data_IF_421749697541
#
_entry.id   IF_421749697541
#
_cell.length_a   1.000
_cell.length_b   1.000
_cell.length_c   1.000
_cell.angle_alpha   90.00
_cell.angle_beta   90.00
_cell.angle_gamma   90.00
#
_symmetry.space_group_name_H-M   'P 1'
#
loop_
_entity.id
_entity.type
_entity.pdbx_description
1 polymer ?
#
# COMPACT_ATOMS: atom_id res chain seq x y z
N UNK A 1 4.82 13.16 -18.20
CA UNK A 1 3.80 13.35 -16.99
C UNK A 1 4.06 11.70 -15.98
N UNK A 2 4.39 12.05 -14.63
CA UNK A 2 4.14 10.82 -14.17
C UNK A 2 2.84 10.43 -13.72
N UNK A 3 2.78 9.39 -14.21
CA UNK A 3 1.21 8.84 -14.28
C UNK A 3 1.27 8.62 -12.23
N UNK A 4 0.90 9.74 -11.92
CA UNK A 4 0.13 9.86 -10.64
C UNK A 4 -0.49 8.40 -10.09
N UNK A 5 0.54 7.73 -9.30
CA UNK A 5 -0.42 6.46 -8.82
C UNK A 5 -1.09 6.27 -7.44
N UNK A 6 -2.14 6.78 -7.30
CA UNK A 6 -2.95 7.86 -5.86
C UNK A 6 -2.44 6.95 -4.71
N UNK A 7 -2.98 5.48 -5.51
CA UNK A 7 -3.51 4.12 -4.40
C UNK A 7 -1.98 4.26 -4.01
N UNK A 8 -1.27 4.10 -4.48
CA UNK A 8 0.11 3.70 -3.74
C UNK A 8 0.96 4.75 -3.70
N UNK A 9 0.73 5.78 -3.42
CA UNK A 9 1.34 7.14 -2.81
C UNK A 9 0.03 7.53 -1.71
N UNK A 10 -0.81 6.98 -1.33
CA UNK A 10 -1.71 6.87 -0.02
C UNK A 10 -0.83 5.70 0.86
N UNK A 11 -0.96 4.57 0.30
CA UNK A 11 0.07 3.67 0.68
C UNK A 11 1.40 3.61 1.39
N UNK A 12 2.14 4.51 0.57
CA UNK A 12 3.54 4.82 0.97
C UNK A 12 3.66 5.89 2.16
N UNK A 13 2.76 6.50 2.03
CA UNK A 13 2.26 8.02 3.34
C UNK A 13 1.72 7.03 4.42
N UNK A 14 0.68 6.33 4.31
CA UNK A 14 0.57 5.41 5.59
C UNK A 14 1.68 4.44 6.68
N UNK A 15 2.54 4.05 5.73
CA UNK A 15 3.58 2.98 5.81
C UNK A 15 5.08 3.64 6.23
N UNK A 16 4.88 5.15 5.63
CA UNK A 16 6.41 6.32 6.17
C UNK A 16 5.59 6.50 7.75
N UNK A 17 4.30 6.87 7.65
CA UNK A 17 4.24 7.39 8.97
C UNK A 17 4.03 6.38 10.21
N UNK A 18 3.49 5.17 10.06
CA UNK A 18 3.74 4.01 10.73
C UNK A 18 4.89 3.49 11.00
N UNK A 19 5.87 3.43 10.39
CA UNK A 19 7.36 2.90 10.07
C UNK A 19 8.11 4.18 11.13
N UNK A 20 8.16 5.19 10.90
CA UNK A 20 8.69 6.62 11.79
C UNK A 20 7.75 6.94 13.46
N UNK A 21 7.05 6.24 13.09
CA UNK A 21 6.39 6.35 14.51
C UNK A 21 7.19 5.16 15.54
N UNK A 22 7.11 4.07 14.76
CA UNK A 22 7.84 2.66 15.62
C UNK A 22 9.37 3.25 15.51
N UNK A 23 9.97 3.21 14.60
CA UNK A 23 11.16 4.26 15.09
C UNK A 23 11.34 4.97 16.24
N UNK A 24 10.53 5.63 16.02
CA UNK A 24 10.27 7.28 17.58
C UNK A 24 10.41 6.80 18.76
N UNK A 25 9.42 5.24 19.18
CA UNK A 25 9.73 4.55 20.03
C UNK A 25 10.59 3.72 20.32
N UNK A 26 11.40 3.41 19.38
CA UNK A 26 12.17 2.36 19.60
C UNK A 26 13.49 3.28 19.80
N UNK A 27 13.46 4.44 19.42
CA UNK A 27 14.05 5.57 20.06
C UNK A 27 14.49 5.80 21.11
N UNK A 28 13.10 6.06 21.74
CA UNK A 28 12.99 6.28 22.96
C UNK A 28 13.09 5.42 24.32
N UNK A 29 13.00 4.03 23.74
CA UNK A 29 13.30 2.83 24.87
C UNK A 29 14.30 2.46 24.51
N UNK A 30 15.33 2.91 23.37
CA UNK A 30 16.81 3.37 23.63
C UNK A 30 17.61 3.85 24.74
N UNK A 31 16.63 4.96 24.66
CA UNK A 31 16.96 6.05 25.71
C UNK A 31 16.76 5.92 27.59
N UNK A 32 16.02 4.77 27.53
CA UNK A 32 15.74 4.40 28.54
C UNK A 32 16.47 3.06 28.84
N UNK A 33 17.07 2.43 27.91
CA UNK A 33 18.25 1.20 27.81
C UNK A 33 19.32 1.75 28.38
N UNK A 34 19.88 1.05 29.68
CA UNK A 34 21.47 1.25 29.94
C UNK A 34 22.04 0.83 29.25
N UNK A 35 22.03 -0.36 28.64
CA UNK A 35 23.09 -1.26 28.05
C UNK A 35 24.10 -0.74 26.73
N UNK A 36 24.87 -0.10 27.70
CA UNK A 36 26.03 0.28 25.99
C UNK A 36 25.94 1.88 26.14
N UNK A 37 25.27 2.25 27.58
CA UNK A 37 25.15 3.75 27.59
C UNK A 37 26.57 4.23 28.14
N UNK A 38 27.29 5.29 27.69
CA UNK A 38 28.83 5.66 28.24
C UNK A 38 28.76 7.05 28.39
N UNK A 39 27.51 7.54 28.54
CA UNK A 39 27.68 8.91 29.43
C UNK A 39 26.52 8.95 30.55
N UNK A 40 26.86 9.42 31.47
CA UNK A 40 25.95 9.32 32.74
C UNK A 40 25.58 10.73 33.53
N UNK A 41 24.84 11.37 33.51
CA UNK A 41 24.07 12.50 34.14
C UNK A 41 23.92 11.49 35.92
N UNK A 42 23.70 12.27 36.83
CA UNK A 42 22.75 11.75 38.00
C UNK A 42 21.24 10.95 37.76
N UNK A 43 20.53 11.85 36.99
CA UNK A 43 19.35 10.98 37.00
C UNK A 43 18.75 10.00 35.22
N UNK A 44 20.08 10.12 34.20
CA UNK A 44 20.22 9.48 33.25
C UNK A 44 20.84 8.88 32.47
N UNK A 45 21.05 8.42 31.87
CA UNK A 45 22.02 8.01 30.45
C UNK A 45 22.06 7.71 29.48
N UNK A 46 22.97 8.28 28.34
CA UNK A 46 22.81 8.12 27.27
C UNK A 46 24.19 7.80 26.46
N UNK A 47 24.01 7.32 25.17
CA UNK A 47 24.54 6.49 24.34
C UNK A 47 25.64 7.82 23.49
N UNK A 48 26.54 8.05 23.64
CA UNK A 48 27.92 9.27 23.45
C UNK A 48 27.77 9.30 21.71
N UNK A 49 27.42 8.46 20.87
CA UNK A 49 27.63 8.24 19.57
C UNK A 49 26.33 9.28 19.17
N UNK A 50 24.99 9.10 19.86
CA UNK A 50 23.48 9.44 19.86
C UNK A 50 23.97 11.31 19.84
N UNK A 51 24.21 10.85 20.89
CA UNK A 51 24.01 13.12 21.51
C UNK A 51 25.61 13.43 20.64
N UNK A 52 26.64 12.94 20.43
CA UNK A 52 27.21 13.51 19.83
C UNK A 52 26.69 13.99 18.36
N UNK A 53 25.93 13.39 17.25
CA UNK A 53 25.28 13.30 16.00
C UNK A 53 24.68 14.61 16.29
N UNK A 54 24.08 15.32 17.22
CA UNK A 54 23.45 16.79 17.54
C UNK A 54 23.92 17.77 18.27
N UNK A 55 25.52 17.28 18.72
CA UNK A 55 26.05 18.31 19.50
C UNK A 55 26.58 19.43 18.96
N UNK A 56 26.23 20.22 18.13
CA UNK A 56 26.41 21.18 17.36
C UNK A 56 26.52 22.60 18.40
N UNK A 57 27.67 23.54 17.58
CA UNK A 57 27.68 24.97 17.69
C UNK A 57 28.04 25.02 19.81
N UNK A 58 26.92 26.26 20.50
CA UNK A 58 27.31 26.29 21.91
C UNK A 58 26.75 24.66 22.84
N UNK A 59 26.28 23.75 22.28
CA UNK A 59 25.35 22.81 23.19
C UNK A 59 26.36 22.25 22.76
N UNK A 60 27.52 22.20 22.43
CA UNK A 60 29.04 21.08 22.61
C UNK A 60 29.80 21.31 24.23
N UNK A 61 30.11 22.51 24.64
CA UNK A 61 30.67 23.42 25.36
C UNK A 61 29.81 23.49 26.71
N UNK A 62 28.21 23.71 26.42
CA UNK A 62 27.35 23.79 27.76
C UNK A 62 27.28 22.01 28.14
N UNK A 63 27.31 21.10 27.35
CA UNK A 63 27.02 19.39 27.82
C UNK A 63 28.63 19.12 28.77
N UNK A 64 29.56 19.57 27.43
CA UNK A 64 30.81 19.24 28.13
C UNK A 64 32.13 20.39 28.09
N UNK A 65 31.52 21.25 28.97
CA UNK A 65 32.90 22.19 30.09
C UNK A 65 33.68 22.12 30.23
N UNK A 66 35.29 21.16 29.29
CA UNK A 66 36.46 21.01 29.20
C UNK A 66 36.87 20.29 27.83
N UNK A 67 38.27 21.10 27.10
CA UNK A 67 39.25 20.31 26.61
C UNK A 67 40.59 19.99 27.42
N UNK A 68 40.90 18.86 28.44
CA UNK A 68 41.78 18.71 29.14
C UNK A 68 41.62 16.84 29.53
N UNK A 69 42.76 16.47 29.54
CA UNK A 69 43.45 15.00 29.48
C UNK A 69 42.41 14.15 30.36
N UNK A 70 41.97 14.84 31.27
CA UNK A 70 40.96 13.78 32.13
C UNK A 70 39.10 14.04 32.51
N UNK A 71 38.66 13.02 31.98
CA UNK A 71 37.37 13.03 32.35
C UNK A 71 36.18 13.91 31.53
N UNK A 72 35.81 13.49 31.20
CA UNK A 72 34.32 14.17 30.14
C UNK A 72 33.15 13.53 31.15
N UNK A 73 32.32 14.53 32.46
CA UNK A 73 32.01 15.22 33.31
C UNK A 73 31.15 15.72 32.69
N UNK A 74 30.00 15.09 32.10
CA UNK A 74 28.48 15.84 31.58
C UNK A 74 28.60 17.15 32.41
N UNK A 75 27.72 18.26 31.81
CA UNK A 75 27.54 19.30 33.00
C UNK A 75 25.75 18.67 33.88
N UNK A 76 25.85 18.86 34.80
CA UNK A 76 24.60 18.55 35.60
C UNK A 76 23.37 19.75 34.89
N UNK A 77 22.54 19.32 34.74
CA UNK A 77 21.30 19.87 33.86
C UNK A 77 19.99 19.45 35.01
N UNK A 78 19.20 20.74 34.92
CA UNK A 78 17.52 19.95 35.47
C UNK A 78 16.75 19.33 34.84
N UNK A 79 16.65 18.19 35.67
CA UNK A 79 16.54 16.52 35.12
C UNK A 79 15.15 16.69 33.83
N UNK A 80 14.00 17.85 34.21
CA UNK A 80 13.00 17.73 33.10
C UNK A 80 13.61 18.49 31.44
N UNK A 81 14.80 19.69 32.14
CA UNK A 81 15.42 20.44 30.70
C UNK A 81 16.28 18.83 29.92
N UNK A 82 16.72 17.79 30.96
CA UNK A 82 17.61 17.00 30.29
C UNK A 82 17.23 15.92 29.70
N UNK A 83 15.92 15.43 30.06
CA UNK A 83 14.90 14.39 29.52
C UNK A 83 14.41 15.13 28.21
N UNK A 84 14.07 16.33 28.12
CA UNK A 84 13.19 16.76 26.91
C UNK A 84 14.64 17.27 26.17
N UNK A 85 15.93 17.11 26.16
CA UNK A 85 17.05 17.85 25.98
C UNK A 85 17.70 15.89 24.86
N UNK A 86 17.44 15.23 25.39
CA UNK A 86 17.68 13.59 25.00
C UNK A 86 16.46 13.17 24.47
N UNK A 87 15.27 13.20 24.75
CA UNK A 87 14.54 13.04 23.83
C UNK A 87 14.81 13.59 22.58
N UNK A 88 14.81 14.83 22.47
CA UNK A 88 15.00 15.78 21.02
C UNK A 88 16.35 14.72 20.28
N UNK A 89 17.67 14.51 21.22
CA UNK A 89 18.92 14.04 20.77
C UNK A 89 18.37 12.49 20.09
N UNK A 90 17.42 12.14 20.88
CA UNK A 90 17.25 10.65 20.35
C UNK A 90 16.25 10.40 18.48
N UNK A 91 15.54 11.57 19.11
CA UNK A 91 13.84 11.37 17.98
C UNK A 91 14.10 12.85 17.10
N UNK A 92 14.32 13.74 17.52
CA UNK A 92 14.62 14.92 16.76
C UNK A 92 13.62 15.44 16.58
N UNK A 93 12.30 14.97 17.76
CA UNK A 93 10.98 15.63 18.04
C UNK A 93 11.65 16.94 18.55
N UNK A 94 10.91 18.04 17.85
CA UNK A 94 10.93 19.63 18.46
C UNK A 94 10.43 20.06 20.20
N UNK A 95 11.29 20.07 20.91
CA UNK A 95 9.96 20.82 22.02
C UNK A 95 9.90 22.56 22.69
N UNK A 96 8.77 22.71 22.29
CA UNK A 96 8.77 23.90 21.73
C UNK A 96 9.34 24.76 22.91
N UNK A 97 9.67 24.66 23.83
CA UNK A 97 10.44 25.79 24.94
C UNK A 97 12.03 24.89 24.95
N UNK A 98 12.30 23.87 24.52
CA UNK A 98 13.91 23.41 24.77
C UNK A 98 14.57 24.06 24.67
N UNK A 99 14.68 25.52 23.42
CA UNK A 99 15.68 26.76 23.23
C UNK A 99 15.79 26.96 24.83
N UNK A 100 14.52 28.05 24.90
CA UNK A 100 14.36 28.81 25.89
C UNK A 100 14.90 28.41 27.44
N UNK A 101 14.64 26.96 27.80
CA UNK A 101 14.99 26.30 28.76
C UNK A 101 16.42 26.19 28.95
N UNK A 102 17.52 25.53 27.99
CA UNK A 102 18.47 25.18 27.47
C UNK A 102 19.41 26.71 27.38
N UNK A 103 18.55 27.45 26.82
CA UNK A 103 19.25 29.39 26.85
C UNK A 103 19.30 29.87 27.92
N UNK A 104 18.48 29.79 28.95
CA UNK A 104 18.37 30.13 30.63
C UNK A 104 19.34 29.25 31.09
N UNK A 105 19.23 28.19 30.87
CA UNK A 105 20.49 27.47 31.65
C UNK A 105 22.12 27.62 31.48
N UNK A 106 21.92 27.87 30.00
CA UNK A 106 23.41 28.46 29.55
C UNK A 106 23.83 29.51 29.71
N UNK A 107 23.17 30.02 30.02
CA UNK A 107 23.31 31.66 30.11
C UNK A 107 23.62 32.24 28.47
N UNK A 108 23.10 31.65 27.54
CA UNK A 108 23.66 32.00 26.13
C UNK A 108 22.53 32.88 25.65
N UNK A 109 22.52 33.34 24.50
CA UNK A 109 21.55 34.06 23.78
C UNK A 109 20.50 32.61 23.23
N UNK A 110 19.15 33.51 22.81
CA UNK A 110 18.33 32.50 22.54
C UNK A 110 18.71 31.95 21.04
N UNK A 111 19.11 32.64 20.40
CA UNK A 111 19.08 32.75 19.18
C UNK A 111 20.29 31.41 18.71
N UNK A 112 21.61 31.62 19.64
CA UNK A 112 22.57 30.55 19.45
C UNK A 112 22.08 29.21 19.72
N UNK A 113 21.27 29.17 20.88
CA UNK A 113 20.77 28.03 21.10
C UNK A 113 20.18 27.36 20.11
N UNK A 114 18.72 28.08 19.32
CA UNK A 114 17.87 28.01 18.37
C UNK A 114 18.78 27.62 17.09
N UNK A 115 19.59 28.30 16.79
CA UNK A 115 20.73 27.65 15.97
C UNK A 115 21.53 26.51 16.16
N UNK A 116 21.31 26.18 16.91
CA UNK A 116 21.69 24.95 17.66
C UNK A 116 20.94 23.15 17.55
N UNK A 117 19.99 23.83 18.08
CA UNK A 117 18.79 22.85 17.32
C UNK A 117 18.26 22.89 16.01
N UNK A 118 18.10 21.90 15.40
CA UNK A 118 17.53 21.90 14.00
C UNK A 118 16.31 22.22 13.75
N UNK A 119 16.25 23.32 12.49
CA UNK A 119 14.79 24.22 12.36
C UNK A 119 13.99 23.37 11.49
N UNK A 120 14.54 22.46 10.45
CA UNK A 120 13.35 21.32 10.30
C UNK A 120 14.29 19.87 10.29
N UNK A 121 13.19 18.98 10.06
CA UNK A 121 13.79 17.68 10.20
C UNK A 121 15.22 17.30 9.28
N UNK A 122 15.09 17.85 7.60
CA UNK A 122 15.67 17.39 6.83
C UNK A 122 16.74 18.16 7.41
N UNK A 123 17.24 19.19 8.08
CA UNK A 123 18.49 19.53 8.51
C UNK A 123 19.00 19.00 9.40
N UNK A 124 18.12 18.12 10.25
CA UNK A 124 18.38 17.44 11.14
C UNK A 124 19.02 16.20 10.89
N UNK A 125 18.28 15.73 9.67
CA UNK A 125 18.58 14.30 9.16
C UNK A 125 20.18 14.67 8.10
N UNK A 126 20.41 15.37 7.69
CA UNK A 126 21.42 15.83 6.94
C UNK A 126 22.92 16.03 8.18
N UNK A 127 22.47 16.67 9.50
CA UNK A 127 23.54 16.65 10.27
C UNK A 127 24.06 15.48 11.12
N UNK A 128 23.29 14.39 10.94
CA UNK A 128 23.08 12.93 11.49
C UNK A 128 23.83 12.17 10.66
N UNK A 129 23.39 12.32 9.44
CA UNK A 129 24.47 11.86 8.21
C UNK A 129 25.53 11.69 7.92
N UNK A 130 25.81 13.25 8.37
CA UNK A 130 27.11 13.75 8.29
C UNK A 130 28.27 12.99 8.85
N UNK A 131 27.48 13.08 10.61
CA UNK A 131 27.96 12.76 11.25
C UNK A 131 28.13 11.02 11.18
N UNK A 132 27.82 10.25 10.73
CA UNK A 132 27.66 8.65 10.88
C UNK A 132 28.48 8.15 9.50
N UNK A 133 28.33 9.03 8.40
CA UNK A 133 29.32 8.77 7.58
C UNK A 133 30.93 9.40 7.81
N UNK A 134 30.85 10.46 8.47
CA UNK A 134 32.38 10.47 9.32
C UNK A 134 33.04 9.86 9.95
N UNK A 135 31.86 9.16 10.91
CA UNK A 135 32.43 7.93 11.63
C UNK A 135 32.78 6.66 11.11
N UNK A 136 34.23 6.28 10.49
CA UNK A 136 34.48 5.00 10.11
C UNK A 136 33.52 3.87 10.41
N UNK A 137 33.49 2.94 9.62
CA UNK A 137 32.24 2.24 9.07
C UNK A 137 32.01 0.94 10.08
N UNK A 138 32.33 1.45 11.63
CA UNK A 138 32.06 0.75 12.84
C UNK A 138 31.41 1.79 13.73
N UNK A 139 30.23 2.95 13.23
CA UNK A 139 29.69 3.21 13.79
C UNK A 139 29.07 3.15 15.25
N UNK A 140 29.08 3.16 15.59
CA UNK A 140 28.73 2.91 17.52
C UNK A 140 27.10 3.57 16.93
N UNK A 141 26.70 4.15 16.75
CA UNK A 141 25.24 4.81 16.23
C UNK A 141 24.67 3.50 15.72
N UNK A 142 25.20 2.90 14.63
CA UNK A 142 24.62 1.74 13.61
C UNK A 142 24.14 0.85 14.50
N UNK A 143 25.25 0.25 15.36
CA UNK A 143 25.59 -0.63 16.81
C UNK A 143 24.27 -0.63 17.21
N UNK A 144 24.37 0.72 18.00
CA UNK A 144 23.03 0.61 19.08
C UNK A 144 21.89 0.86 18.79
N UNK A 145 21.78 1.41 17.78
CA UNK A 145 19.97 1.61 16.99
C UNK A 145 19.38 0.30 16.39
N UNK A 146 20.86 -0.53 15.73
CA UNK A 146 20.62 -2.02 15.17
C UNK A 146 20.43 -3.06 15.87
N UNK A 147 21.63 -2.99 16.78
CA UNK A 147 21.61 -4.03 18.20
C UNK A 147 20.29 -3.88 18.94
N UNK A 148 19.56 -2.80 19.17
CA UNK A 148 18.63 -2.44 20.15
C UNK A 148 17.27 -2.97 19.58
N UNK A 149 16.82 -2.40 18.10
CA UNK A 149 15.91 -2.34 17.27
C UNK A 149 15.60 -3.78 16.50
N UNK A 150 16.96 -4.33 16.27
CA UNK A 150 16.95 -5.39 15.69
C UNK A 150 18.12 -6.12 15.62
N UNK A 151 18.20 -6.79 16.47
CA UNK A 151 19.59 -7.42 17.31
C UNK A 151 19.91 -8.78 16.31
N UNK A 152 19.16 -9.26 15.09
CA UNK A 152 19.43 -10.34 14.23
C UNK A 152 20.07 -9.88 13.12
N UNK A 153 20.19 -8.71 13.06
CA UNK A 153 20.80 -7.72 11.67
C UNK A 153 22.12 -8.12 11.79
N UNK A 154 22.71 -8.17 10.54
CA UNK A 154 24.23 -8.83 10.43
C UNK A 154 24.99 -7.05 11.01
N UNK A 155 26.33 -6.93 11.54
CA UNK A 155 26.59 -5.23 11.50
C UNK A 155 27.27 -4.79 10.31
N UNK A 156 27.15 -5.49 9.00
CA UNK A 156 27.82 -5.34 7.88
C UNK A 156 26.80 -5.84 6.90
N UNK A 157 25.95 -5.16 5.86
CA UNK A 157 25.00 -5.65 4.65
C UNK A 157 26.59 -5.28 3.56
N UNK A 158 26.40 -6.22 2.51
CA UNK A 158 26.72 -6.27 1.34
C UNK A 158 26.25 -5.79 0.69
N UNK A 159 26.28 -4.11 0.37
CA UNK A 159 25.70 -3.73 -0.34
C UNK A 159 26.05 -2.35 -1.15
N UNK A 160 25.85 -2.13 -2.35
CA UNK A 160 26.39 -1.27 -2.96
C UNK A 160 26.15 -0.03 -2.15
N UNK A 161 27.13 1.28 -2.65
CA UNK A 161 27.55 2.47 -1.91
C UNK A 161 26.18 3.29 -1.83
N UNK A 162 25.24 3.11 -2.79
CA UNK A 162 24.23 3.73 -2.88
C UNK A 162 23.21 3.40 -1.65
N UNK A 163 23.16 2.57 -2.05
CA UNK A 163 21.95 1.13 -1.15
C UNK A 163 22.55 1.75 0.73
N UNK A 164 23.74 1.10 0.68
CA UNK A 164 24.35 1.34 2.03
C UNK A 164 23.99 2.84 2.79
N UNK A 165 24.06 3.81 1.97
CA UNK A 165 24.03 5.24 2.24
C UNK A 165 22.02 5.14 2.74
N UNK A 166 21.43 4.82 1.37
CA UNK A 166 19.79 4.65 1.99
C UNK A 166 19.64 3.95 3.42
N UNK A 167 20.11 2.64 3.61
CA UNK A 167 20.41 2.15 4.61
C UNK A 167 20.42 2.95 6.05
N UNK A 168 21.67 3.06 5.53
CA UNK A 168 22.44 3.94 7.06
C UNK A 168 20.70 5.16 7.15
N UNK A 169 20.73 5.93 6.31
CA UNK A 169 19.35 7.15 6.41
C UNK A 169 18.51 6.24 6.84
N UNK A 170 17.86 5.48 6.48
CA UNK A 170 16.64 4.78 7.08
C UNK A 170 16.98 4.07 8.59
N UNK A 171 17.75 4.10 9.12
CA UNK A 171 18.15 3.52 10.22
C UNK A 171 18.37 4.45 11.26
N UNK A 172 18.86 5.65 10.86
CA UNK A 172 19.38 7.09 11.38
C UNK A 172 18.29 7.72 11.29
N UNK A 173 17.19 8.06 10.46
CA UNK A 173 16.14 8.98 10.75
C UNK A 173 14.88 8.24 10.67
N UNK A 174 14.57 7.32 10.35
CA UNK A 174 13.37 6.42 10.60
C UNK A 174 12.15 7.02 8.64
N UNK A 175 13.15 7.19 8.39
CA UNK A 175 12.79 7.74 6.54
C UNK A 175 13.44 7.24 5.42
N UNK A 176 12.68 7.33 4.35
CA UNK A 176 13.59 7.10 3.14
C UNK A 176 14.54 8.43 2.68
N UNK A 177 15.10 8.44 2.20
CA UNK A 177 16.06 9.87 1.34
C UNK A 177 15.22 9.66 0.09
N UNK A 178 14.68 11.23 0.20
CA UNK A 178 14.29 11.36 -1.38
C UNK A 178 14.68 11.58 -2.30
N UNK A 179 15.45 11.94 -2.40
CA UNK A 179 16.76 12.17 -3.60
C UNK A 179 18.09 11.44 -3.52
N UNK A 180 17.88 10.06 -3.31
CA UNK A 180 18.74 8.71 -3.52
C UNK A 180 19.42 8.81 -4.88
N UNK A 181 20.41 8.59 -5.31
CA UNK A 181 21.10 7.90 -6.37
C UNK A 181 21.08 6.78 -6.76
N UNK A 182 20.13 5.81 -5.44
CA UNK A 182 20.56 4.44 -6.15
C UNK A 182 19.36 4.33 -7.53
N UNK A 183 19.42 3.31 -7.81
CA UNK A 183 19.52 2.57 -8.86
C UNK A 183 17.72 1.48 -8.31
N UNK A 184 17.15 1.23 -9.08
CA UNK A 184 16.44 0.16 -8.76
C UNK A 184 17.17 -0.90 -8.83
N UNK A 185 17.98 -1.49 -9.29
CA UNK A 185 18.51 -2.60 -9.07
C UNK A 185 19.25 -2.67 -7.71
N UNK A 186 20.06 -1.63 -7.02
CA UNK A 186 20.26 -1.07 -5.89
C UNK A 186 19.41 -1.53 -4.75
N UNK A 187 18.33 -0.73 -5.24
CA UNK A 187 16.83 -0.75 -4.29
C UNK A 187 16.81 -2.29 -3.60
N UNK A 188 16.08 -3.10 -5.00
CA UNK A 188 15.64 -4.20 -5.12
C UNK A 188 16.86 -5.00 -4.30
N UNK A 189 18.05 -4.68 -4.31
CA UNK A 189 19.29 -5.62 -3.46
C UNK A 189 19.24 -4.86 -1.47
N UNK A 190 19.07 -4.35 -1.67
CA UNK A 190 18.92 -3.48 0.17
C UNK A 190 16.81 -3.84 0.53
N UNK A 191 16.21 -4.19 -0.67
CA UNK A 191 14.81 -4.62 0.15
C UNK A 191 15.10 -5.86 0.46
N UNK A 192 15.42 -6.64 -0.22
CA UNK A 192 15.93 -8.08 -0.38
C UNK A 192 16.81 -8.97 1.04
N UNK A 193 17.63 -7.73 1.28
CA UNK A 193 18.30 -7.87 2.00
C UNK A 193 17.53 -7.24 3.35
N UNK A 194 16.51 -6.73 3.58
CA UNK A 194 15.75 -6.29 4.43
C UNK A 194 14.86 -7.51 4.94
N UNK A 195 13.95 -8.04 4.26
CA UNK A 195 13.02 -9.49 4.08
C UNK A 195 13.91 -9.96 4.58
N UNK A 196 15.18 -10.20 3.97
CA UNK A 196 15.84 -11.39 4.95
C UNK A 196 16.12 -11.82 6.00
N UNK A 197 16.38 -10.16 6.25
CA UNK A 197 16.87 -10.34 8.10
C UNK A 197 15.76 -9.94 9.06
N UNK A 198 14.30 -10.21 8.45
CA UNK A 198 12.93 -10.24 9.18
C UNK A 198 12.72 -8.89 9.18
N UNK A 199 12.73 -8.43 8.57
CA UNK A 199 11.95 -6.68 8.56
C UNK A 199 10.96 -6.32 7.73
N UNK A 200 9.80 -7.19 7.14
CA UNK A 200 9.41 -6.60 6.15
C UNK A 200 8.37 -5.75 5.83
N UNK A 201 8.30 -4.87 7.48
CA UNK A 201 7.53 -3.89 7.08
C UNK A 201 8.77 -2.62 6.58
N UNK A 202 9.69 -2.42 6.40
CA UNK A 202 10.65 -1.93 6.08
C UNK A 202 10.86 -2.24 4.22
N UNK A 203 11.06 -3.88 4.33
CA UNK A 203 10.67 -4.09 2.39
C UNK A 203 9.39 -3.48 2.13
N UNK A 204 8.39 -3.70 2.50
CA UNK A 204 6.96 -3.05 2.03
C UNK A 204 6.99 -1.69 2.02
N UNK A 205 7.68 -1.07 2.64
CA UNK A 205 7.93 0.61 2.98
C UNK A 205 8.01 0.77 1.30
N UNK A 206 9.77 0.15 0.96
CA UNK A 206 10.71 0.83 -0.15
C UNK A 206 9.95 0.08 -1.47
N UNK A 207 8.79 -1.35 -1.12
CA UNK A 207 8.24 -1.57 -2.48
C UNK A 207 7.14 -0.46 -2.93
N UNK A 208 6.39 0.05 -1.80
CA UNK A 208 5.45 0.85 -2.14
C UNK A 208 6.15 2.34 -2.78
N UNK A 209 7.07 2.58 -2.31
CA UNK A 209 8.10 3.57 -2.51
C UNK A 209 8.28 3.37 -4.26
N UNK A 210 8.87 2.11 -4.44
CA UNK A 210 9.34 1.82 -6.04
C UNK A 210 7.79 1.81 -7.03
N UNK A 211 6.83 1.87 -6.20
CA UNK A 211 5.68 1.85 -7.63
C UNK A 211 5.23 3.62 -8.03
N UNK A 212 5.87 4.23 -6.84
CA UNK A 212 5.93 5.52 -7.24
C UNK A 212 6.41 6.01 -7.99
N UNK A 213 8.05 5.84 -8.11
CA UNK A 213 9.14 6.59 -8.24
C UNK A 213 9.89 5.89 -9.40
N UNK A 214 9.79 4.27 -9.78
CA UNK A 214 10.47 3.32 -10.25
C UNK A 214 9.95 3.86 -11.94
N UNK A 215 10.99 3.35 -13.15
CA UNK A 215 9.75 2.82 -14.29
C UNK A 215 9.09 1.39 -13.96
N UNK A 216 8.57 0.61 -15.29
CA UNK A 216 7.73 -0.38 -15.27
C UNK A 216 8.37 -1.59 -15.28
N UNK A 217 9.66 -1.51 -15.86
CA UNK A 217 10.70 -2.61 -16.35
C UNK A 217 11.28 -2.79 -14.65
N UNK A 218 11.73 -1.93 -14.08
CA UNK A 218 12.49 -1.60 -12.71
C UNK A 218 11.46 -2.44 -12.04
N UNK A 219 10.08 -2.19 -12.09
CA UNK A 219 8.71 -2.74 -10.46
C UNK A 219 8.79 -4.33 -11.26
N UNK A 220 9.07 -5.04 -11.98
CA UNK A 220 9.22 -6.60 -12.76
C UNK A 220 9.38 -7.34 -11.90
N UNK A 221 11.00 -7.25 -11.47
CA UNK A 221 11.71 -8.28 -10.06
C UNK A 221 11.34 -7.81 -8.90
N UNK A 222 10.84 -6.67 -8.66
CA UNK A 222 9.87 -6.16 -7.24
C UNK A 222 8.89 -7.10 -6.81
N UNK A 223 7.52 -7.45 -8.20
CA UNK A 223 6.39 -8.13 -7.61
C UNK A 223 6.52 -9.69 -7.64
N UNK A 224 7.23 -10.12 -7.87
CA UNK A 224 7.71 -11.46 -7.98
C UNK A 224 8.29 -11.79 -6.11
N UNK A 225 8.80 -10.78 -5.62
CA UNK A 225 9.65 -11.18 -4.38
C UNK A 225 8.52 -11.22 -2.99
N UNK A 226 8.46 -12.81 -2.70
CA UNK A 226 7.89 -12.85 -1.05
C UNK A 226 7.23 -11.98 -0.33
N UNK A 227 7.60 -11.05 0.20
CA UNK A 227 7.56 -10.12 0.61
C UNK A 227 6.85 -9.04 0.10
N UNK A 228 6.47 -8.65 -1.32
CA UNK A 228 5.18 -8.48 -1.53
C UNK A 228 4.31 -9.34 -1.95
N UNK A 229 4.16 -10.41 -2.31
CA UNK A 229 2.99 -11.40 -2.72
C UNK A 229 2.11 -11.70 -1.51
N UNK A 230 2.95 -11.80 -0.18
CA UNK A 230 2.43 -11.62 1.32
C UNK A 230 1.64 -10.31 1.77
N UNK A 231 1.96 -9.22 0.78
CA UNK A 231 1.38 -7.89 1.63
C UNK A 231 0.04 -7.95 0.75
N UNK A 232 -0.74 -7.89 1.27
CA UNK A 232 -2.38 -7.99 0.60
C UNK A 232 -2.50 -6.43 0.47
N UNK A 233 -2.45 -5.62 1.10
CA UNK A 233 -2.29 -3.94 1.22
C UNK A 233 -1.51 -3.37 -0.66
N UNK A 234 -0.57 -3.97 -0.37
CA UNK A 234 0.03 -3.89 -2.07
C UNK A 234 -0.86 -4.68 -3.46
N UNK A 235 -1.48 -5.39 -3.15
CA UNK A 235 -2.49 -5.89 -4.07
C UNK A 235 -3.49 -5.43 -4.16
N UNK A 236 -4.27 -4.26 -3.03
CA UNK A 236 -5.59 -4.13 -3.03
C UNK A 236 -5.17 -2.58 -4.09
N UNK A 237 -4.00 -2.08 -4.10
CA UNK A 237 -3.65 -0.64 -4.83
C UNK A 237 -3.31 -1.15 -6.14
N UNK A 238 -2.83 -1.97 -6.24
CA UNK A 238 -2.26 -2.57 -8.02
C UNK A 238 -3.65 -2.47 -8.93
N UNK A 239 -4.78 -2.70 -8.83
CA UNK A 239 -5.92 -2.16 -10.03
C UNK A 239 -6.29 -0.84 -9.49
N UNK A 240 -6.08 -0.17 -8.84
CA UNK A 240 -5.85 1.07 -9.36
C UNK A 240 -4.65 2.01 -9.76
N UNK A 241 -3.49 0.95 -10.45
CA UNK A 241 -2.13 1.57 -10.78
C UNK A 241 -2.01 0.95 -12.61
N UNK A 242 -2.08 2.27 -13.39
CA UNK A 242 -2.09 2.31 -14.64
C UNK A 242 -1.33 1.01 -15.58
N UNK A 243 -0.26 0.96 -14.59
CA UNK A 243 1.37 0.03 -15.05
C UNK A 243 0.81 -1.21 -14.53
N UNK A 244 -0.01 -1.35 -13.65
CA UNK A 244 -0.31 -3.30 -13.34
C UNK A 244 -0.63 -3.76 -13.85
N UNK A 245 -0.84 -3.47 -15.25
CA UNK A 245 -1.24 -4.40 -16.94
C UNK A 245 -0.05 -5.22 -17.31
N UNK A 246 1.38 -3.83 -17.29
CA UNK A 246 2.10 -4.11 -17.63
C UNK A 246 3.18 -5.01 -16.88
N UNK A 247 3.03 -4.84 -16.01
CA UNK A 247 3.47 -5.83 -14.67
C UNK A 247 3.18 -7.30 -14.42
N UNK A 248 1.78 -7.50 -15.30
CA UNK A 248 1.70 -8.88 -15.09
C UNK A 248 2.03 -10.07 -15.89
N UNK A 249 2.99 -10.24 -16.90
CA UNK A 249 3.88 -11.04 -17.15
C UNK A 249 5.04 -11.46 -15.84
N UNK A 250 4.92 -10.88 -15.26
CA UNK A 250 6.18 -11.26 -14.41
C UNK A 250 5.55 -11.59 -12.78
N UNK A 251 4.47 -11.11 -12.98
CA UNK A 251 3.48 -11.79 -11.86
C UNK A 251 3.55 -12.96 -11.56
N UNK A 252 3.71 -14.14 -10.55
CA UNK A 252 3.45 -15.50 -10.67
C UNK A 252 1.88 -15.75 -11.11
N UNK A 253 1.73 -16.92 -11.74
CA UNK A 253 0.46 -17.59 -12.61
C UNK A 253 -0.63 -17.10 -10.67
N UNK A 254 -0.10 -18.03 -10.54
CA UNK A 254 -1.32 -17.99 -8.89
C UNK A 254 -1.95 -16.57 -8.56
N UNK A 255 -0.65 -15.56 -8.87
CA UNK A 255 -1.44 -14.28 -8.52
C UNK A 255 -1.95 -13.19 -9.46
N UNK A 256 -1.52 -13.64 -10.74
CA UNK A 256 -2.45 -12.96 -11.37
C UNK A 256 -3.57 -13.19 -11.68
N UNK A 257 -4.69 -14.03 -11.27
CA UNK A 257 -6.03 -14.74 -10.94
C UNK A 257 -6.60 -13.96 -10.05
N UNK A 258 -5.68 -13.60 -8.82
CA UNK A 258 -6.03 -12.76 -7.37
C UNK A 258 -5.98 -11.26 -7.69
N UNK A 259 -5.00 -10.97 -8.87
CA UNK A 259 -4.67 -9.38 -9.42
C UNK A 259 -6.44 -9.29 -10.21
N UNK A 260 -6.51 -10.46 -11.15
CA UNK A 260 -7.79 -10.08 -11.70
C UNK A 260 -8.74 -9.94 -11.05
N UNK A 261 -9.32 -10.71 -9.74
CA UNK A 261 -10.21 -10.77 -9.37
C UNK A 261 -10.17 -9.07 -8.52
N UNK A 262 -9.34 -8.38 -8.03
CA UNK A 262 -8.80 -7.41 -7.40
C UNK A 262 -9.25 -6.19 -8.41
N UNK A 263 -8.61 -6.51 -9.65
CA UNK A 263 -8.99 -5.59 -10.95
C UNK A 263 -10.36 -5.27 -11.53
N UNK A 264 -11.04 -6.76 -11.07
CA UNK A 264 -13.02 -6.47 -11.62
C UNK A 264 -13.37 -6.19 -10.49
N UNK A 265 -12.67 -6.15 -9.24
CA UNK A 265 -13.71 -5.17 -8.17
C UNK A 265 -13.44 -3.61 -7.91
N UNK A 266 -12.31 -3.24 -8.44
CA UNK A 266 -11.55 -1.82 -8.08
C UNK A 266 -11.27 -1.62 -9.08
N UNK A 267 -10.70 -1.67 -10.43
CA UNK A 267 -10.31 -0.88 -11.44
C UNK A 267 -11.28 -0.04 -12.42
N UNK A 268 -10.75 0.72 -12.94
CA UNK A 268 -11.82 1.91 -13.85
C UNK A 268 -12.08 1.01 -15.29
N UNK A 269 -12.89 0.92 -16.07
CA UNK A 269 -13.17 0.83 -17.29
C UNK A 269 -11.61 0.56 -18.09
N UNK A 270 -11.10 1.39 -18.29
CA UNK A 270 -10.18 1.43 -19.10
C UNK A 270 -9.13 0.79 -18.86
N UNK A 271 -8.85 0.39 -17.12
CA UNK A 271 -7.53 -0.32 -16.61
C UNK A 271 -8.21 -1.85 -16.39
N UNK A 272 -9.42 -1.93 -16.44
CA UNK A 272 -9.73 -3.14 -16.61
C UNK A 272 -9.45 -4.06 -17.91
N UNK A 273 -9.84 -2.87 -18.67
CA UNK A 273 -9.27 -3.43 -20.02
C UNK A 273 -8.26 -3.70 -20.78
N UNK A 274 -7.06 -2.94 -20.27
CA UNK A 274 -5.60 -2.97 -20.52
C UNK A 274 -4.96 -4.11 -19.59
N UNK A 275 -6.04 -5.12 -18.81
CA UNK A 275 -5.40 -5.51 -17.71
C UNK A 275 -5.97 -6.89 -18.22
N UNK A 276 -7.36 -6.99 -19.16
CA UNK A 276 -8.22 -8.41 -19.80
C UNK A 276 -7.45 -8.75 -21.14
N UNK A 277 -6.82 -7.87 -21.64
CA UNK A 277 -5.49 -7.74 -22.91
C UNK A 277 -4.48 -8.34 -22.24
N UNK A 278 -3.64 -8.11 -21.29
CA UNK A 278 -2.61 -8.35 -20.63
C UNK A 278 -2.89 -9.62 -20.56
N UNK A 279 -3.69 -10.02 -19.93
CA UNK A 279 -4.30 -11.65 -18.85
C UNK A 279 -4.07 -12.62 -20.41
N UNK A 280 -4.80 -12.07 -21.72
CA UNK A 280 -4.89 -13.07 -22.74
C UNK A 280 -3.60 -13.27 -23.74
N UNK A 281 -2.84 -11.87 -23.50
CA UNK A 281 -1.47 -11.81 -24.31
C UNK A 281 -0.49 -12.91 -23.32
N UNK A 282 -0.48 -12.88 -21.90
CA UNK A 282 -0.09 -14.01 -21.36
C UNK A 282 -0.37 -15.33 -20.59
N UNK A 283 -1.80 -15.43 -20.58
CA UNK A 283 -2.28 -16.69 -20.58
C UNK A 283 -2.68 -16.39 -19.15
N UNK A 284 -3.58 -17.27 -18.69
CA UNK A 284 -4.40 -17.26 -17.36
C UNK A 284 -4.35 -19.24 -17.11
N UNK A 285 -3.67 -19.55 -16.02
CA UNK A 285 -3.95 -21.01 -15.78
C UNK A 285 -5.46 -21.82 -15.35
N UNK A 286 -6.36 -21.88 -16.51
CA UNK A 286 -7.64 -22.06 -16.22
C UNK A 286 -7.93 -22.80 -14.80
N UNK A 287 -7.24 -23.66 -14.24
CA UNK A 287 -7.61 -25.02 -13.68
C UNK A 287 -6.94 -24.66 -12.25
N UNK A 288 -6.28 -23.34 -12.08
CA UNK A 288 -6.15 -22.82 -10.92
C UNK A 288 -6.84 -21.16 -10.47
N UNK A 289 -7.82 -20.78 -12.05
CA UNK A 289 -9.02 -19.76 -11.53
C UNK A 289 -9.77 -20.19 -10.68
N UNK A 290 -10.61 -21.44 -10.27
CA UNK A 290 -11.30 -21.92 -9.52
C UNK A 290 -10.92 -22.18 -8.11
N UNK A 291 -9.24 -21.80 -7.98
CA UNK A 291 -9.10 -22.23 -6.47
C UNK A 291 -8.82 -20.96 -5.78
N UNK A 292 -8.67 -19.38 -6.23
CA UNK A 292 -8.81 -18.26 -5.59
C UNK A 292 -9.77 -17.91 -5.13
N UNK A 293 -9.86 -17.78 -3.64
CA UNK A 293 -10.77 -17.45 -3.10
C UNK A 293 -11.28 -16.08 -3.19
N UNK A 294 -12.62 -15.81 -3.41
CA UNK A 294 -12.82 -14.37 -3.94
C UNK A 294 -12.76 -13.42 -2.76
N UNK A 295 -12.04 -12.66 -2.67
CA UNK A 295 -11.55 -11.84 -1.16
C UNK A 295 -12.58 -11.23 -0.58
N UNK A 296 -12.96 -9.99 -2.14
CA UNK A 296 -13.23 -8.89 -2.02
C UNK A 296 -14.84 -8.65 -3.01
N UNK A 297 -15.85 -8.32 -2.27
CA UNK A 297 -17.27 -7.85 -2.84
C UNK A 297 -16.77 -6.83 -3.44
N UNK A 298 -17.08 -7.59 -5.36
CA UNK A 298 -17.27 -6.65 -6.24
C UNK A 298 -17.74 -5.23 -6.46
N UNK A 299 -17.51 -4.16 -5.93
CA UNK A 299 -18.46 -2.68 -6.44
C UNK A 299 -18.75 -3.48 -7.96
N UNK A 300 -20.24 -2.86 -7.67
CA UNK A 300 -21.30 -2.81 -9.10
C UNK A 300 -20.94 -2.08 -10.20
N UNK A 301 -19.84 -0.84 -10.00
CA UNK A 301 -19.40 -0.05 -11.07
C UNK A 301 -18.05 -0.65 -11.73
N UNK A 302 -17.93 -2.07 -11.98
CA UNK A 302 -16.62 -2.67 -12.04
C UNK A 302 -17.03 -3.56 -13.11
N UNK A 303 -18.32 -3.92 -13.57
CA UNK A 303 -18.41 -4.68 -14.54
C UNK A 303 -17.54 -4.13 -15.70
N UNK A 304 -17.10 -4.69 -16.85
CA UNK A 304 -16.31 -4.37 -18.00
C UNK A 304 -17.10 -3.42 -19.06
N UNK A 305 -16.65 -2.24 -19.06
CA UNK A 305 -17.36 -1.52 -20.08
C UNK A 305 -18.07 -2.06 -21.00
N UNK A 306 -19.20 -1.81 -21.65
CA UNK A 306 -20.30 -2.22 -22.45
C UNK A 306 -19.32 -2.38 -24.13
N UNK A 307 -18.12 -1.45 -24.37
CA UNK A 307 -17.03 -1.45 -25.50
C UNK A 307 -16.63 -2.33 -25.22
N UNK A 308 -16.42 -3.59 -23.77
CA UNK A 308 -15.26 -4.30 -23.91
C UNK A 308 -15.42 -6.04 -24.27
N UNK A 309 -17.03 -5.90 -24.21
CA UNK A 309 -17.34 -7.65 -24.72
C UNK A 309 -16.84 -7.79 -26.44
N UNK A 310 -17.22 -6.74 -27.19
CA UNK A 310 -16.73 -7.03 -28.45
C UNK A 310 -15.29 -8.02 -28.43
N UNK A 311 -14.44 -7.48 -27.64
CA UNK A 311 -13.25 -8.07 -27.92
C UNK A 311 -12.67 -9.33 -27.13
N UNK A 312 -13.84 -9.39 -26.21
CA UNK A 312 -13.84 -10.98 -25.29
C UNK A 312 -14.60 -11.82 -26.32
N UNK A 313 -15.42 -11.64 -26.43
CA UNK A 313 -16.43 -12.33 -27.28
C UNK A 313 -16.26 -13.13 -28.63
N UNK A 314 -14.86 -12.05 -29.34
CA UNK A 314 -14.76 -12.72 -30.50
C UNK A 314 -13.36 -14.12 -30.71
N UNK A 315 -12.68 -14.34 -29.11
CA UNK A 315 -11.77 -14.84 -29.57
C UNK A 315 -12.15 -15.96 -28.26
N UNK A 316 -13.44 -16.49 -27.64
CA UNK A 316 -13.43 -17.35 -26.84
C UNK A 316 -12.89 -17.32 -25.98
N UNK A 317 -12.18 -16.48 -25.14
CA UNK A 317 -11.16 -16.49 -24.31
C UNK A 317 -11.89 -17.43 -22.91
N UNK A 318 -10.71 -17.89 -22.27
CA UNK A 318 -10.98 -18.53 -20.91
C UNK A 318 -11.15 -17.76 -19.76
N UNK A 319 -11.36 -16.34 -20.05
CA UNK A 319 -11.54 -15.34 -19.34
C UNK A 319 -13.14 -14.87 -19.58
N UNK A 320 -14.00 -15.43 -20.16
CA UNK A 320 -15.20 -15.20 -20.49
C UNK A 320 -15.79 -16.18 -19.60
N UNK A 321 -15.80 -17.65 -19.37
CA UNK A 321 -15.61 -18.31 -18.57
C UNK A 321 -15.10 -17.98 -16.85
N UNK A 322 -14.39 -17.22 -16.88
CA UNK A 322 -14.10 -16.93 -15.58
C UNK A 322 -15.01 -15.69 -14.67
N UNK A 323 -14.82 -14.41 -15.66
CA UNK A 323 -15.89 -13.09 -15.32
C UNK A 323 -17.21 -13.93 -15.21
N UNK A 324 -17.53 -14.79 -15.92
CA UNK A 324 -19.02 -15.17 -15.55
C UNK A 324 -19.45 -15.92 -14.23
N UNK A 325 -18.32 -16.74 -14.30
CA UNK A 325 -18.09 -17.78 -12.87
C UNK A 325 -18.50 -16.75 -11.96
N UNK A 326 -17.25 -15.38 -11.95
CA UNK A 326 -17.07 -14.82 -10.66
C UNK A 326 -18.21 -13.84 -10.63
N UNK A 327 -19.20 -13.52 -11.34
CA UNK A 327 -20.53 -12.97 -11.67
C UNK A 327 -21.70 -13.73 -11.11
N UNK A 328 -21.73 -14.99 -11.46
CA UNK A 328 -23.01 -15.84 -11.04
C UNK A 328 -22.50 -16.32 -9.53
N UNK A 329 -20.81 -17.18 -9.28
CA UNK A 329 -20.86 -17.54 -7.96
C UNK A 329 -21.09 -16.63 -6.64
N UNK A 330 -21.46 -15.15 -6.98
CA UNK A 330 -21.66 -13.72 -6.01
C UNK A 330 -22.70 -13.79 -6.18
N UNK A 331 -24.22 -14.08 -6.50
CA UNK A 331 -25.44 -13.77 -7.04
C UNK A 331 -25.72 -13.60 -5.69
N UNK A 332 -26.90 -12.15 -4.83
CA UNK A 332 -27.55 -11.75 -4.21
C UNK A 332 -28.46 -11.02 -4.58
N UNK A 333 -29.74 -11.38 -3.44
CA UNK A 333 -30.78 -10.58 -3.94
C UNK A 333 -31.00 -9.19 -4.49
N UNK A 334 -30.33 -8.91 -4.31
CA UNK A 334 -29.93 -7.08 -4.84
C UNK A 334 -29.23 -7.31 -5.94
N UNK A 335 -28.45 -7.83 -6.89
CA UNK A 335 -27.25 -7.70 -7.52
C UNK A 335 -27.96 -8.75 -8.66
N UNK A 336 -28.36 -9.95 -8.50
CA UNK A 336 -29.08 -10.86 -9.70
C UNK A 336 -29.95 -10.59 -11.05
N UNK A 337 -30.84 -9.48 -10.41
CA UNK A 337 -31.93 -8.97 -11.89
C UNK A 337 -31.00 -8.03 -13.01
N UNK A 338 -29.91 -7.56 -12.05
CA UNK A 338 -29.32 -6.27 -12.99
C UNK A 338 -27.87 -7.19 -13.46
N UNK A 339 -27.70 -8.04 -12.85
CA UNK A 339 -26.37 -8.77 -13.52
C UNK A 339 -27.71 -9.49 -14.46
N UNK A 340 -28.63 -10.07 -14.58
CA UNK A 340 -29.51 -10.48 -15.71
C UNK A 340 -29.25 -9.55 -16.82
N UNK A 341 -29.95 -8.68 -16.39
CA UNK A 341 -29.72 -7.18 -17.89
C UNK A 341 -28.50 -7.49 -18.46
N UNK A 342 -27.87 -7.21 -17.07
CA UNK A 342 -26.19 -6.73 -18.21
C UNK A 342 -25.71 -7.59 -19.16
N UNK A 343 -25.82 -9.45 -18.35
CA UNK A 343 -25.42 -10.50 -19.47
C UNK A 343 -26.79 -10.41 -20.79
N UNK A 344 -27.82 -9.93 -20.39
CA UNK A 344 -28.77 -10.11 -21.68
C UNK A 344 -28.08 -9.16 -22.57
N UNK A 345 -28.47 -7.93 -21.84
CA UNK A 345 -28.85 -6.67 -22.80
C UNK A 345 -27.06 -6.65 -23.40
N UNK A 346 -26.01 -6.51 -22.45
CA UNK A 346 -24.97 -5.93 -23.22
C UNK A 346 -23.76 -7.07 -24.14
N UNK A 347 -24.35 -8.38 -23.53
CA UNK A 347 -23.66 -9.62 -24.52
C UNK A 347 -24.31 -10.51 -25.38
N UNK A 348 -25.35 -10.92 -25.01
CA UNK A 348 -26.42 -11.50 -25.44
C UNK A 348 -27.10 -10.99 -26.65
N UNK A 349 -28.04 -10.00 -26.36
CA UNK A 349 -28.50 -8.82 -27.05
C UNK A 349 -28.07 -7.17 -27.53
N UNK A 350 -26.69 -7.05 -27.81
CA UNK A 350 -25.91 -6.28 -28.02
C UNK A 350 -26.59 -4.85 -28.89
N UNK A 351 -26.70 -4.02 -28.46
CA UNK A 351 -27.74 -2.97 -29.65
C UNK A 351 -27.03 -2.35 -30.64
N UNK A 352 -25.49 -2.82 -30.42
CA UNK A 352 -24.56 -2.41 -31.48
C UNK A 352 -23.22 -2.88 -31.10
N UNK A 353 -22.88 -4.30 -31.29
CA UNK A 353 -22.47 -4.87 -30.96
C UNK A 353 -22.15 -6.51 -31.93
N UNK A 354 -20.44 -7.45 -31.62
CA UNK A 354 -21.03 -8.31 -32.03
C UNK A 354 -20.99 -9.41 -31.63
N UNK A 355 -22.63 -10.72 -32.09
CA UNK A 355 -22.96 -11.91 -31.75
C UNK A 355 -21.47 -12.45 -31.07
N UNK A 356 -21.87 -12.90 -29.85
CA UNK A 356 -20.93 -14.35 -29.20
C UNK A 356 -20.77 -15.28 -30.32
N UNK A 357 -19.85 -16.10 -30.22
CA UNK A 357 -19.30 -16.82 -31.40
C UNK A 357 -19.84 -18.11 -30.93
N UNK A 358 -19.77 -18.98 -31.23
CA UNK A 358 -20.93 -20.52 -30.86
C UNK A 358 -20.41 -21.08 -29.47
N UNK A 359 -19.45 -20.54 -29.37
CA UNK A 359 -18.40 -21.35 -27.93
C UNK A 359 -18.58 -20.30 -26.64
N UNK A 360 -19.07 -19.26 -27.33
CA UNK A 360 -19.01 -17.98 -25.78
C UNK A 360 -20.18 -18.23 -25.73
N UNK A 361 -21.64 -18.08 -26.80
CA UNK A 361 -22.50 -18.16 -26.86
C UNK A 361 -23.01 -19.31 -25.50
N UNK A 362 -22.57 -20.51 -26.03
CA UNK A 362 -22.99 -21.62 -24.89
C UNK A 362 -22.27 -21.41 -23.50
N UNK A 363 -21.22 -20.58 -23.38
CA UNK A 363 -20.68 -20.07 -21.98
C UNK A 363 -21.51 -18.69 -21.14
N UNK A 364 -21.92 -18.02 -21.99
CA UNK A 364 -22.94 -17.04 -21.87
C UNK A 364 -24.27 -17.78 -21.28
N UNK A 365 -24.95 -18.65 -22.10
CA UNK A 365 -26.48 -18.53 -22.12
C UNK A 365 -25.92 -19.80 -20.60
N UNK A 366 -25.01 -19.86 -20.47
CA UNK A 366 -25.00 -21.59 -18.92
C UNK A 366 -24.75 -19.91 -17.94
N UNK A 367 -24.21 -19.22 -17.85
CA UNK A 367 -24.35 -18.21 -16.48
C UNK A 367 -25.69 -17.40 -16.37
N UNK A 368 -26.37 -17.19 -18.35
CA UNK A 368 -27.70 -16.77 -18.00
C UNK A 368 -28.96 -17.68 -17.11
N UNK A 369 -28.25 -19.12 -18.10
CA UNK A 369 -29.35 -20.14 -16.69
C UNK A 369 -28.72 -20.19 -15.35
N UNK A 370 -27.63 -19.80 -14.77
CA UNK A 370 -27.54 -19.76 -13.77
C UNK A 370 -28.13 -18.89 -12.89
N UNK A 371 -28.02 -17.57 -13.79
CA UNK A 371 -28.90 -16.40 -12.97
C UNK A 371 -30.27 -16.63 -12.83
N UNK A 372 -30.98 -16.97 -13.66
CA UNK A 372 -32.38 -17.40 -13.70
C UNK A 372 -32.60 -18.43 -12.76
N UNK A 373 -31.71 -19.18 -12.49
CA UNK A 373 -32.19 -20.57 -11.73
C UNK A 373 -32.37 -19.78 -10.37
N UNK A 374 -30.96 -19.28 -9.89
CA UNK A 374 -31.15 -18.08 -8.26
C UNK A 374 -32.06 -17.54 -8.46
N UNK A 375 -32.68 -16.57 -9.91
CA UNK A 375 -33.71 -15.68 -9.58
C UNK A 375 -35.09 -16.78 -9.03
N UNK A 376 -35.31 -17.59 -9.83
CA UNK A 376 -36.64 -18.58 -9.54
C UNK A 376 -36.41 -18.82 -7.81
N UNK A 377 -35.12 -19.69 -7.63
CA UNK A 377 -35.64 -19.49 -5.91
C UNK A 377 -35.26 -18.62 -5.30
N UNK A 378 -35.16 -17.16 -5.57
CA UNK A 378 -35.12 -16.23 -4.46
C UNK A 378 -35.87 -14.84 -5.12
N UNK A 379 -36.88 -15.09 -5.95
CA UNK A 379 -37.38 -13.81 -6.53
C UNK A 379 -38.36 -13.12 -5.32
N UNK A 380 -38.95 -13.52 -4.45
CA UNK A 380 -39.94 -12.89 -3.36
C UNK A 380 -38.96 -12.00 -2.61
N UNK A 381 -38.14 -12.68 -2.23
CA UNK A 381 -36.41 -11.60 -1.75
C UNK A 381 -36.31 -10.86 -2.03
N UNK A 382 -35.76 -10.70 -3.50
CA UNK A 382 -35.23 -10.09 -4.60
C UNK A 382 -36.56 -8.65 -4.43
N UNK A 383 -37.88 -9.52 -5.19
CA UNK A 383 -38.34 -8.19 -4.75
C UNK A 383 -38.78 -7.62 -3.10
N UNK A 384 -39.01 -8.04 -2.13
CA UNK A 384 -38.76 -7.41 -1.29
C UNK A 384 -38.06 -6.30 -0.81
N UNK A 385 -36.41 -6.51 -1.24
CA UNK A 385 -35.50 -6.00 -1.43
C UNK A 385 -35.43 -4.59 -2.95
N UNK A 386 -36.48 -4.61 -2.96
CA UNK A 386 -36.66 -4.06 -4.64
C UNK A 386 -35.73 -4.16 -6.01
N UNK A 387 -35.16 -5.14 -5.96
CA UNK A 387 -34.09 -5.87 -6.92
C UNK A 387 -34.53 -5.65 -8.54
N UNK A 388 -35.87 -5.62 -8.93
CA UNK A 388 -36.62 -5.37 -10.06
C UNK A 388 -37.02 -3.72 -10.42
N UNK A 389 -37.12 -3.02 -9.19
CA UNK A 389 -37.46 -1.95 -9.73
C UNK A 389 -37.00 -0.86 -10.84
N UNK A 390 -35.05 -0.97 -10.41
CA UNK A 390 -34.39 -0.80 -11.33
C UNK A 390 -34.05 -0.91 -12.62
N UNK A 391 -35.16 -1.98 -12.80
CA UNK A 391 -34.43 -2.96 -14.20
C UNK A 391 -35.47 -1.69 -15.75
N UNK A 392 -34.96 -1.96 -16.83
CA UNK A 392 -36.01 -1.81 -18.03
C UNK A 392 -36.88 -2.28 -18.65
N UNK A 393 -37.73 -2.10 -19.15
CA UNK A 393 -39.12 -3.03 -19.15
C UNK A 393 -38.98 -3.95 -20.01
N UNK A 394 -38.05 -4.00 -20.90
CA UNK A 394 -37.62 -5.18 -21.70
C UNK A 394 -36.87 -6.38 -21.26
N UNK A 395 -36.20 -6.13 -20.07
CA UNK A 395 -35.47 -7.11 -19.06
C UNK A 395 -36.72 -7.90 -18.03
N UNK A 396 -37.67 -6.95 -17.81
CA UNK A 396 -38.72 -7.12 -16.49
C UNK A 396 -39.75 -7.77 -17.34
N UNK A 397 -40.04 -7.98 -18.73
CA UNK A 397 -41.24 -9.17 -19.47
C UNK A 397 -40.06 -10.21 -19.71
N UNK A 398 -39.16 -10.46 -19.99
CA UNK A 398 -37.95 -11.40 -20.42
C UNK A 398 -38.27 -12.31 -19.00
N UNK A 399 -37.66 -11.67 -18.15
CA UNK A 399 -37.67 -12.08 -16.50
C UNK A 399 -38.82 -12.63 -15.90
N UNK A 400 -40.18 -12.07 -16.44
CA UNK A 400 -41.54 -12.67 -16.45
C UNK A 400 -42.15 -13.22 -16.84
N UNK A 401 -41.02 -13.73 -18.46
CA UNK A 401 -41.59 -14.95 -19.32
C UNK A 401 -40.57 -15.74 -18.38
N UNK A 402 -39.53 -15.93 -17.91
CA UNK A 402 -38.61 -16.92 -17.73
C UNK A 402 -39.08 -17.83 -16.35
N UNK A 403 -39.06 -16.56 -15.22
CA UNK A 403 -39.70 -16.96 -14.12
C UNK A 403 -41.43 -17.70 -13.96
N UNK A 404 -42.33 -17.00 -14.93
CA UNK A 404 -44.04 -17.44 -15.01
C UNK A 404 -44.12 -16.80 -13.86
N UNK A 405 -44.24 -15.43 -14.31
CA UNK A 405 -44.58 -15.02 -12.62
C UNK A 405 -45.06 -13.13 -13.63
N UNK A 406 -46.23 -12.88 -13.40
CA UNK A 406 -47.28 -11.55 -14.08
C UNK A 406 -45.87 -10.42 -13.91
N UNK A 407 -45.33 -9.48 -14.86
CA UNK A 407 -44.70 -8.70 -14.89
C UNK A 407 -44.76 -7.62 -13.28
N UNK A 408 -46.10 -7.31 -13.76
CA UNK A 408 -46.66 -6.66 -12.51
C UNK A 408 -46.06 -6.95 -10.79
N UNK A 409 -45.83 -8.21 -10.75
CA UNK A 409 -45.70 -8.58 -9.52
C UNK A 409 -44.37 -8.71 -9.19
N UNK A 410 -43.73 -8.19 -10.17
CA UNK A 410 -41.86 -8.41 -9.75
C UNK A 410 -41.61 -7.08 -9.05
N UNK A 411 -42.11 -6.16 -9.29
CA UNK A 411 -41.74 -4.83 -9.13
C UNK A 411 -42.75 -4.32 -7.61
N UNK A 412 -42.69 -4.05 -7.06
CA UNK A 412 -43.32 -3.18 -6.03
C UNK A 412 -43.97 -2.10 -6.25
N UNK A 413 -43.72 -1.08 -6.85
CA UNK A 413 -44.69 -0.17 -7.48
C UNK A 413 -45.54 0.02 -8.35
N UNK A 414 -45.94 -1.44 -8.88
CA UNK A 414 -46.91 -1.70 -9.99
C UNK A 414 -47.95 -1.04 -9.43
N UNK A 415 -48.73 0.51 -9.76
CA UNK A 415 -49.77 0.75 -10.04
C UNK A 415 -50.87 0.64 -11.19
N UNK A 416 -51.38 -0.15 -11.32
CA UNK A 416 -52.58 -0.33 -12.68
C UNK A 416 -52.89 0.48 -13.16
N UNK A 417 -52.52 1.24 -14.16
CA UNK A 417 -53.57 1.91 -14.60
C UNK A 417 -54.55 1.60 -14.93
N UNK A 418 -55.73 1.50 -14.23
CA UNK A 418 -57.43 1.00 -14.44
C UNK A 418 -57.35 1.36 -16.38
N UNK A 419 -57.50 0.81 -17.11
CA UNK A 419 -57.96 0.85 -18.30
C UNK A 419 -59.93 0.55 -18.14
N UNK A 420 -60.30 1.76 -18.42
CA UNK A 420 -61.67 1.75 -19.02
C UNK A 420 -63.04 0.94 -18.41
N UNK A 421 -63.98 1.84 -17.94
CA UNK A 421 -65.39 0.84 -17.41
C UNK A 421 -66.01 2.81 -17.93
N UNK A 422 -66.83 2.67 -19.57
CA UNK A 422 -67.67 3.52 -19.69
C UNK A 422 -67.35 4.75 -20.69
#
# INVERSE_FOLDING_TARGET
MQDEVPAFQALYTERAHAFHAQWQRDMLALLDDPSGADISWPTHTAHKPIVYARMHGVLSRLLFPRRGWRWWRPRPLDPPVLHALLEWMYTGLSHPRLADDLSRTARVPHADMEACLAHSFDQDAERIMAYALASKPKSDIWHHIVAHRWPHMPSTLRLAPAAQHQLAWLVCTGHLHPSSPCTASEWLSLTDALASHHWPEAAQLIAAYAMITWDTQACAPLVTKPYVLADTAFWECMPQCPRAAALLPTVPPTWRAHLLSCVMAHASGDTCLAYIDAVRHYGLDADRLSLVPLTTEPRQDVLPSARAWPHILDTCSPLLSYILHLLTSRLDVHNAPRMYEYVVGHILLPDDGPIPTKDALRVVEQAQQDIVQFLHAHWVHVRAARGFDALPRWCLKELSDELRIDAPDLTLDYTPTSSATG
#
